data_IF_791924417427
#
_entry.id   IF_791924417427
#
_cell.length_a   1.000
_cell.length_b   1.000
_cell.length_c   1.000
_cell.angle_alpha   90.00
_cell.angle_beta   90.00
_cell.angle_gamma   90.00
#
_symmetry.space_group_name_H-M   'P 1'
#
loop_
_entity.id
_entity.type
_entity.pdbx_description
1 polymer ?
#
# COMPACT_ATOMS: atom_id res chain seq x y z
N UNK A 1 1.08 -14.16 -16.44
CA UNK A 1 0.89 -14.79 -15.62
C UNK A 1 -0.42 -15.77 -16.22
N UNK A 2 -1.14 -16.66 -16.01
CA UNK A 2 -2.22 -17.26 -16.08
C UNK A 2 -3.20 -17.03 -15.50
N UNK A 3 -4.22 -15.59 -15.26
CA UNK A 3 -5.38 -15.34 -14.76
C UNK A 3 -6.51 -16.53 -14.36
N UNK A 4 -6.91 -16.84 -15.46
CA UNK A 4 -7.67 -18.18 -15.27
C UNK A 4 -6.96 -18.93 -14.77
N UNK A 5 -5.97 -19.69 -14.62
CA UNK A 5 -5.22 -20.81 -13.46
C UNK A 5 -5.81 -19.86 -12.01
N UNK A 6 -5.11 -19.22 -11.73
CA UNK A 6 -5.58 -18.77 -10.22
C UNK A 6 -6.81 -18.27 -9.91
N UNK A 7 -7.71 -17.65 -10.69
CA UNK A 7 -9.11 -17.94 -10.76
C UNK A 7 -9.73 -18.90 -9.96
N UNK A 8 -9.75 -19.76 -11.32
CA UNK A 8 -9.96 -21.53 -10.55
C UNK A 8 -9.28 -21.99 -9.80
N UNK A 9 -8.31 -22.04 -9.36
CA UNK A 9 -7.24 -22.45 -8.02
C UNK A 9 -8.25 -21.65 -7.11
N UNK A 10 -8.65 -20.43 -6.97
CA UNK A 10 -8.89 -19.80 -5.91
C UNK A 10 -10.42 -20.08 -5.69
N UNK A 11 -11.39 -20.85 -6.44
CA UNK A 11 -12.98 -21.07 -6.76
C UNK A 11 -13.89 -20.01 -7.10
N UNK A 12 -12.97 -19.35 -8.13
CA UNK A 12 -13.92 -17.93 -8.29
C UNK A 12 -14.93 -18.32 -9.40
N UNK A 13 -16.23 -18.34 -9.10
CA UNK A 13 -17.59 -18.35 -9.95
C UNK A 13 -16.92 -17.70 -11.51
N UNK A 14 -17.09 -18.75 -12.32
CA UNK A 14 -16.55 -18.89 -14.06
C UNK A 14 -17.46 -17.98 -14.57
N UNK A 15 -18.84 -16.86 -14.14
CA UNK A 15 -19.33 -16.14 -14.65
C UNK A 15 -18.78 -14.49 -14.23
N UNK A 16 -17.73 -14.43 -13.06
CA UNK A 16 -16.94 -13.37 -13.30
C UNK A 16 -15.39 -13.45 -13.92
N UNK A 17 -15.17 -14.09 -14.59
CA UNK A 17 -13.85 -14.28 -14.98
C UNK A 17 -13.55 -13.64 -16.10
N UNK A 18 -14.33 -13.09 -16.80
CA UNK A 18 -14.34 -12.11 -17.91
C UNK A 18 -14.05 -10.48 -16.94
N UNK A 19 -14.63 -10.06 -16.36
CA UNK A 19 -14.68 -9.13 -15.93
C UNK A 19 -13.04 -8.96 -14.70
N UNK A 20 -12.89 -9.83 -14.29
CA UNK A 20 -11.93 -10.12 -13.27
C UNK A 20 -10.32 -9.89 -14.16
N UNK A 21 -10.59 -10.62 -15.55
CA UNK A 21 -9.44 -10.74 -16.55
C UNK A 21 -8.89 -9.23 -16.77
N UNK A 22 -10.49 -8.57 -17.51
CA UNK A 22 -10.27 -7.37 -18.08
C UNK A 22 -10.13 -6.11 -16.66
N UNK A 23 -10.19 -6.24 -15.44
CA UNK A 23 -9.85 -5.76 -14.53
C UNK A 23 -8.19 -6.12 -14.09
N UNK A 24 -7.55 -7.26 -14.15
CA UNK A 24 -6.34 -7.39 -13.87
C UNK A 24 -4.98 -6.42 -15.50
N UNK A 25 -5.94 -6.90 -16.48
CA UNK A 25 -5.23 -6.39 -18.14
C UNK A 25 -5.15 -4.95 -17.74
N UNK A 26 -6.16 -4.12 -17.52
CA UNK A 26 -6.17 -2.79 -17.40
C UNK A 26 -4.98 -2.42 -16.10
N UNK A 27 -4.80 -3.41 -14.87
CA UNK A 27 -4.40 -3.31 -13.84
C UNK A 27 -2.57 -3.58 -14.54
N UNK A 28 -2.11 -4.41 -15.20
CA UNK A 28 -1.07 -4.77 -15.94
C UNK A 28 -0.78 -3.28 -16.83
N UNK A 29 -1.42 -2.87 -17.39
CA UNK A 29 -1.27 -1.53 -18.31
C UNK A 29 -1.06 -0.18 -17.35
N UNK A 30 -1.84 0.02 -16.19
CA UNK A 30 -1.69 1.02 -15.76
C UNK A 30 -0.39 0.95 -15.37
N UNK A 31 0.32 -0.19 -14.20
CA UNK A 31 1.49 -0.26 -13.86
C UNK A 31 2.44 -0.53 -14.64
N UNK A 32 2.60 0.09 -15.46
CA UNK A 32 3.44 -0.42 -16.95
C UNK A 32 4.90 1.13 -16.40
N UNK A 33 5.79 0.54 -16.22
CA UNK A 33 6.70 1.42 -15.12
C UNK A 33 6.98 2.07 -14.01
N UNK A 34 5.87 1.51 -13.36
CA UNK A 34 5.79 1.65 -11.95
C UNK A 34 6.76 1.07 -11.04
N UNK A 35 7.42 0.12 -11.34
CA UNK A 35 8.10 -0.48 -10.65
C UNK A 35 9.25 0.02 -10.55
N UNK A 36 9.59 0.27 -12.11
CA UNK A 36 10.92 1.22 -12.10
C UNK A 36 10.80 3.05 -11.29
N UNK A 37 10.27 3.30 -11.73
CA UNK A 37 9.87 5.04 -11.13
C UNK A 37 9.86 4.73 -9.30
N UNK A 38 9.09 3.91 -9.14
CA UNK A 38 9.59 3.00 -7.35
C UNK A 38 10.60 3.41 -6.92
N UNK A 39 11.87 2.29 -7.65
CA UNK A 39 12.87 1.94 -7.21
C UNK A 39 13.75 3.15 -7.73
N UNK A 40 13.90 3.98 -8.91
CA UNK A 40 14.55 4.92 -9.11
C UNK A 40 14.46 6.18 -7.59
N UNK A 41 12.95 6.51 -7.12
CA UNK A 41 12.83 7.16 -5.60
C UNK A 41 13.65 6.51 -4.61
N UNK A 42 13.20 5.42 -4.38
CA UNK A 42 13.72 4.65 -3.37
C UNK A 42 15.47 4.39 -2.64
N UNK A 43 15.91 3.97 -4.35
CA UNK A 43 17.54 3.90 -4.41
C UNK A 43 18.28 5.28 -4.56
N UNK A 44 17.64 6.39 -4.97
CA UNK A 44 18.72 7.59 -5.19
C UNK A 44 18.04 8.97 -4.70
N UNK A 45 16.01 8.90 -4.21
CA UNK A 45 15.69 10.44 -3.98
C UNK A 45 15.14 10.33 -2.41
N UNK A 46 15.20 9.04 -1.72
CA UNK A 46 14.56 8.70 -0.49
C UNK A 46 15.50 9.79 0.27
N UNK A 47 16.68 10.35 0.53
CA UNK A 47 17.59 10.98 1.31
C UNK A 47 17.42 12.31 1.00
N UNK A 48 16.73 12.49 -0.30
CA UNK A 48 16.83 13.85 -0.57
C UNK A 48 14.71 14.23 -0.06
N UNK A 49 14.30 13.46 -0.24
CA UNK A 49 12.76 13.52 0.67
C UNK A 49 13.04 14.17 2.33
N UNK A 50 14.02 13.02 2.98
CA UNK A 50 13.51 12.79 4.06
C UNK A 50 14.45 14.38 4.30
N UNK A 51 15.34 14.87 4.13
CA UNK A 51 15.62 16.44 3.88
C UNK A 51 15.07 17.85 3.53
N UNK A 52 14.07 17.37 2.71
CA UNK A 52 12.79 18.62 2.16
C UNK A 52 12.11 18.49 3.50
N UNK A 53 11.47 17.48 4.41
CA UNK A 53 10.17 17.48 5.03
C UNK A 53 11.10 18.09 6.45
N UNK A 54 9.69 19.40 6.38
CA UNK A 54 10.22 19.56 8.02
C UNK A 54 9.71 18.93 9.11
N UNK A 55 10.16 19.15 10.28
CA UNK A 55 10.01 18.54 11.29
C UNK A 55 8.53 18.21 11.47
N UNK A 56 7.95 18.91 11.71
CA UNK A 56 5.87 18.76 11.60
C UNK A 56 5.41 17.74 10.61
N UNK A 57 5.88 18.17 9.18
CA UNK A 57 5.56 17.38 7.97
C UNK A 57 5.35 16.14 8.01
N UNK A 58 3.32 15.97 8.08
CA UNK A 58 3.40 14.58 7.59
C UNK A 58 3.49 13.53 6.67
N UNK A 59 3.29 14.33 4.93
CA UNK A 59 3.69 13.67 3.93
C UNK A 59 4.80 15.13 3.26
N UNK A 60 5.19 14.54 2.33
CA UNK A 60 5.91 15.41 0.95
C UNK A 60 5.17 16.40 -0.04
N UNK A 61 3.84 15.35 0.09
CA UNK A 61 3.02 16.30 -1.34
C UNK A 61 2.30 17.41 -0.56
N UNK A 62 2.35 17.24 0.55
CA UNK A 62 1.69 19.25 1.66
C UNK A 62 3.36 19.85 1.32
N UNK A 63 4.43 19.58 1.26
CA UNK A 63 5.48 20.46 1.09
C UNK A 63 6.15 20.82 0.02
N UNK A 64 5.91 19.68 -0.77
CA UNK A 64 6.51 19.54 -2.24
C UNK A 64 5.45 18.88 -3.22
N UNK A 65 4.28 19.22 -3.45
CA UNK A 65 2.95 19.10 -4.51
C UNK A 65 3.84 18.12 -6.01
N UNK A 66 4.42 18.84 -6.16
CA UNK A 66 5.67 18.97 -7.25
C UNK A 66 6.30 17.58 -7.70
N UNK A 67 6.55 17.15 -6.93
CA UNK A 67 6.98 15.46 -5.80
C UNK A 67 5.94 14.63 -5.38
N UNK A 68 4.87 14.74 -5.65
CA UNK A 68 3.54 13.71 -5.05
C UNK A 68 3.98 12.65 -5.85
N UNK A 69 4.49 12.43 -6.80
CA UNK A 69 4.76 11.13 -7.51
C UNK A 69 6.01 9.67 -6.65
N UNK A 70 6.63 11.02 -5.83
CA UNK A 70 8.14 10.05 -4.98
C UNK A 70 7.31 9.64 -3.78
N UNK A 71 6.21 10.46 -2.91
CA UNK A 71 5.88 10.22 -2.05
C UNK A 71 5.23 9.10 -1.74
N UNK A 72 4.74 8.52 -0.13
CA UNK A 72 3.75 7.48 -0.10
C UNK A 72 2.22 8.01 -0.54
N UNK A 73 1.49 7.11 -0.48
CA UNK A 73 -0.21 7.10 -0.38
C UNK A 73 -0.85 8.33 0.22
N UNK A 74 -1.63 8.53 0.13
CA UNK A 74 -2.02 9.72 0.67
C UNK A 74 -3.86 9.30 1.75
N UNK A 75 -2.67 8.95 2.75
CA UNK A 75 -3.39 8.34 3.65
C UNK A 75 -2.95 8.58 5.14
N UNK A 76 -4.31 9.11 5.89
CA UNK A 76 -3.91 9.42 7.42
C UNK A 76 -3.40 8.45 8.18
N UNK A 77 -2.77 7.24 8.22
CA UNK A 77 -2.62 6.09 9.03
C UNK A 77 -1.01 5.93 8.15
N UNK A 78 -0.51 6.37 7.14
CA UNK A 78 0.34 6.28 6.42
C UNK A 78 1.25 7.46 6.29
N UNK A 79 2.41 8.10 7.28
CA UNK A 79 2.86 9.25 7.72
C UNK A 79 4.57 9.45 6.41
N UNK A 80 5.10 10.24 6.30
CA UNK A 80 6.64 10.06 6.00
C UNK A 80 7.31 9.81 7.20
N UNK A 81 6.82 9.69 8.37
CA UNK A 81 7.68 9.45 9.20
C UNK A 81 6.99 8.14 9.58
N UNK A 82 6.25 6.65 8.73
CA UNK A 82 6.02 5.47 8.80
C UNK A 82 4.51 5.59 9.40
N UNK A 83 3.92 4.46 9.14
CA UNK A 83 2.52 3.84 10.32
C UNK A 83 3.20 4.08 11.34
N UNK A 84 3.95 4.48 12.24
CA UNK A 84 4.26 4.54 13.51
C UNK A 84 3.46 5.18 14.52
N UNK A 85 2.22 5.95 13.68
CA UNK A 85 1.07 6.66 14.63
C UNK A 85 0.13 6.31 15.15
N UNK A 86 0.39 6.66 16.83
CA UNK A 86 -0.58 6.36 17.22
C UNK A 86 -1.90 5.87 17.10
N UNK A 87 -2.61 5.15 17.60
CA UNK A 87 -3.96 5.13 17.03
C UNK A 87 -4.73 5.38 18.82
N UNK A 88 -5.61 6.03 18.26
CA UNK A 88 -7.37 6.54 19.50
C UNK A 88 -7.99 5.84 19.64
N UNK A 89 -8.52 5.73 20.44
CA UNK A 89 -10.08 4.90 20.40
C UNK A 89 -11.34 6.18 20.10
N UNK A 90 -12.10 5.85 19.20
CA UNK A 90 -13.02 6.70 18.37
C UNK A 90 -14.43 5.97 18.17
N UNK A 91 -16.08 6.31 18.50
CA UNK A 91 -17.13 5.71 18.68
C UNK A 91 -17.33 4.62 17.41
N UNK A 92 -16.32 4.61 16.12
CA UNK A 92 -16.10 4.55 14.89
C UNK A 92 -15.29 3.11 14.46
N UNK A 93 -14.81 2.67 15.45
CA UNK A 93 -13.59 2.25 15.89
C UNK A 93 -12.27 2.81 16.00
N UNK A 94 -11.50 2.72 16.33
CA UNK A 94 -10.25 3.44 16.55
C UNK A 94 -9.41 3.85 14.94
N UNK A 95 -8.79 5.60 15.15
CA UNK A 95 -8.37 5.93 14.54
C UNK A 95 -6.68 6.47 14.56
N UNK A 96 -6.14 6.24 13.15
CA UNK A 96 -4.78 6.96 13.54
C UNK A 96 -4.81 8.45 14.06
N UNK A 97 -3.94 8.68 15.05
CA UNK A 97 -3.78 10.21 15.66
C UNK A 97 -2.54 11.02 14.76
N UNK A 98 -2.71 11.64 13.73
CA UNK A 98 -1.86 12.74 13.35
C UNK A 98 -1.37 13.82 13.92
N UNK A 99 -0.48 14.24 14.05
CA UNK A 99 0.29 15.46 14.38
C UNK A 99 1.34 14.81 16.43
N UNK A 100 1.43 13.37 16.69
CA UNK A 100 1.58 12.52 17.19
C UNK A 100 3.33 13.01 16.79
N UNK A 101 3.82 12.76 18.06
CA UNK A 101 5.39 12.36 17.89
C UNK A 101 5.88 14.13 17.30
N UNK A 102 5.94 15.19 18.10
CA UNK A 102 5.99 16.28 17.54
C UNK A 102 7.35 16.37 18.83
N UNK A 103 7.59 15.78 19.95
CA UNK A 103 8.18 16.02 20.82
C UNK A 103 9.70 15.34 19.93
N UNK A 104 11.14 15.87 19.66
CA UNK A 104 12.48 15.47 19.44
C UNK A 104 12.74 14.74 20.63
N UNK A 105 12.39 14.29 22.12
CA UNK A 105 12.95 13.68 22.54
C UNK A 105 11.94 12.88 23.31
N UNK A 106 10.88 12.34 22.62
CA UNK A 106 9.79 11.85 23.09
C UNK A 106 10.53 9.86 22.92
N UNK A 107 10.73 9.74 24.53
CA UNK A 107 11.11 7.91 24.31
C UNK A 107 10.03 6.84 24.25
N UNK A 108 9.09 7.17 23.90
CA UNK A 108 8.02 6.65 23.75
C UNK A 108 7.56 6.57 21.66
N UNK A 109 8.22 7.65 21.43
CA UNK A 109 8.44 7.62 19.77
C UNK A 109 9.67 7.29 19.39
N UNK A 110 10.38 7.01 19.84
CA UNK A 110 11.98 6.28 19.84
C UNK A 110 11.65 4.92 20.41
N UNK A 111 11.17 4.58 20.94
CA UNK A 111 10.50 2.99 21.62
C UNK A 111 9.60 2.50 19.81
N UNK A 112 8.63 3.28 19.85
CA UNK A 112 7.75 2.89 18.41
C UNK A 112 8.31 2.53 17.21
N UNK A 113 9.80 3.03 16.87
CA UNK A 113 10.09 3.03 15.99
C UNK A 113 10.69 1.80 15.04
N UNK A 114 10.28 0.71 14.78
CA UNK A 114 10.42 -0.24 14.19
C UNK A 114 11.02 -0.25 12.97
N UNK A 115 11.03 0.99 12.31
CA UNK A 115 11.73 1.29 10.96
C UNK A 115 13.55 1.42 11.12
N UNK A 116 13.63 1.60 12.26
CA UNK A 116 14.93 2.32 12.80
C UNK A 116 14.94 2.71 13.90
N UNK A 117 15.07 1.43 15.05
CA UNK A 117 15.34 0.95 16.55
C UNK A 117 16.28 2.06 16.87
N UNK A 118 15.81 2.76 17.75
CA UNK A 118 16.84 3.62 18.36
C UNK A 118 16.93 5.08 17.82
N UNK A 119 15.88 5.69 16.82
CA UNK A 119 15.76 6.75 16.27
C UNK A 119 14.47 7.13 16.14
N UNK A 120 14.15 8.50 16.93
CA UNK A 120 12.82 9.66 16.23
C UNK A 120 12.26 8.52 14.92
N UNK A 121 10.91 8.53 14.81
CA UNK A 121 10.32 8.14 13.42
C UNK A 121 10.40 9.34 12.92
N UNK A 122 10.39 10.66 13.44
CA UNK A 122 10.57 12.15 12.30
C UNK A 122 12.08 12.13 11.74
N UNK A 123 13.27 11.39 12.11
CA UNK A 123 13.97 11.82 12.29
C UNK A 123 14.42 11.91 10.47
N UNK A 124 15.57 12.28 10.63
CA UNK A 124 15.77 12.40 8.88
C UNK A 124 16.48 10.79 8.38
N UNK A 125 16.95 10.40 9.13
CA UNK A 125 17.23 8.85 9.23
C UNK A 125 16.42 7.92 9.07
N UNK A 126 15.45 8.02 9.93
CA UNK A 126 14.36 7.22 10.13
C UNK A 126 13.40 7.86 8.70
N UNK A 127 13.18 8.51 8.11
CA UNK A 127 12.57 8.84 7.32
C UNK A 127 12.80 8.20 5.84
N UNK A 128 14.39 8.63 6.04
CA UNK A 128 14.96 8.41 4.59
C UNK A 128 14.88 6.72 4.67
N UNK A 129 15.02 5.80 5.56
CA UNK A 129 14.69 4.25 5.88
C UNK A 129 13.27 3.99 5.23
N UNK A 130 12.09 4.63 6.28
CA UNK A 130 10.79 4.46 5.39
C UNK A 130 11.07 4.48 3.75
N UNK A 131 11.40 5.92 3.22
CA UNK A 131 11.11 6.24 1.69
C UNK A 131 11.91 5.05 1.50
N UNK A 132 12.98 4.70 1.72
CA UNK A 132 13.54 3.30 1.07
C UNK A 132 12.56 2.48 0.55
N UNK A 133 12.19 2.12 1.27
CA UNK A 133 10.74 0.85 1.27
C UNK A 133 9.46 1.39 0.32
N UNK A 134 9.34 2.65 0.78
CA UNK A 134 7.63 3.06 0.33
C UNK A 134 7.62 4.46 -0.57
N UNK A 135 8.89 4.43 -0.87
CA UNK A 135 8.52 5.58 -1.76
C UNK A 135 7.97 5.57 -3.22
N UNK A 136 6.92 5.85 -3.53
CA UNK A 136 6.17 6.46 -5.20
C UNK A 136 4.95 4.98 -4.71
N UNK A 137 4.44 5.12 -3.64
CA UNK A 137 3.28 4.44 -3.42
C UNK A 137 1.98 5.38 -3.75
N UNK A 138 2.49 6.76 -3.72
CA UNK A 138 1.51 7.69 -4.37
C UNK A 138 0.95 7.66 -5.64
N UNK A 139 2.12 7.33 -6.43
CA UNK A 139 2.03 6.83 -8.07
C UNK A 139 1.25 5.92 -8.49
N UNK A 140 1.10 4.47 -6.99
CA UNK A 140 0.56 3.63 -7.42
C UNK A 140 -0.55 3.84 -7.01
N UNK A 141 -0.85 4.60 -5.59
CA UNK A 141 -2.41 5.21 -5.45
C UNK A 141 -3.33 5.65 -6.85
N UNK A 142 -2.34 6.56 -7.51
CA UNK A 142 -2.80 7.67 -8.38
C UNK A 142 -3.76 7.01 -9.56
N UNK A 143 -2.41 5.77 -10.01
CA UNK A 143 -2.77 4.95 -11.32
C UNK A 143 -3.53 3.79 -10.63
N UNK A 144 -3.84 3.91 -9.26
CA UNK A 144 -5.20 2.91 -8.90
C UNK A 144 -6.48 3.20 -9.38
N UNK A 145 -7.74 2.75 -8.47
CA UNK A 145 -9.47 2.67 -8.79
C UNK A 145 -9.67 3.26 -7.57
N UNK A 146 -10.54 4.21 -7.78
CA UNK A 146 -11.31 4.30 -6.33
C UNK A 146 -12.27 2.92 -5.92
N UNK A 147 -12.03 2.85 -4.80
CA UNK A 147 -13.16 1.40 -3.99
C UNK A 147 -14.12 2.16 -2.86
N UNK A 148 -15.68 1.53 -3.21
CA UNK A 148 -16.22 1.62 -1.73
C UNK A 148 -16.24 0.29 -1.15
N UNK A 149 -16.04 0.58 0.01
CA UNK A 149 -15.64 -0.57 1.34
C UNK A 149 -17.16 -0.98 1.63
N UNK A 150 -18.19 -0.27 1.39
CA UNK A 150 -19.67 -0.44 2.06
C UNK A 150 -20.59 -1.49 1.47
N UNK A 151 -19.97 -1.66 -0.14
CA UNK A 151 -20.73 -2.45 -0.88
C UNK A 151 -19.98 -3.50 -0.47
N UNK A 152 -18.91 -4.13 0.23
CA UNK A 152 -18.59 -5.43 0.36
C UNK A 152 -17.41 -6.14 0.00
N UNK A 153 -16.39 -6.73 0.26
CA UNK A 153 -15.11 -7.30 -0.41
C UNK A 153 -15.70 -8.87 -0.73
N UNK A 154 -15.75 -8.99 -1.47
CA UNK A 154 -15.77 -10.46 -1.96
C UNK A 154 -13.97 -11.53 -2.04
N UNK A 155 -14.26 -12.21 -1.21
CA UNK A 155 -12.85 -13.21 -1.21
C UNK A 155 -12.80 -15.08 -1.65
N UNK A 156 -12.42 -14.68 -2.53
CA UNK A 156 -12.29 -16.22 -2.68
C UNK A 156 -10.65 -16.93 -2.13
N UNK A 157 -10.40 -18.17 -1.64
CA UNK A 157 -9.44 -18.46 -1.96
C UNK A 157 -9.29 -20.41 -1.66
N UNK A 158 -8.39 -20.50 -2.42
CA UNK A 158 -8.09 -22.30 -2.66
C UNK A 158 -6.90 -22.47 -3.38
N UNK A 159 -6.64 -23.68 -3.12
CA UNK A 159 -5.00 -24.21 -3.97
C UNK A 159 -3.96 -23.17 -4.23
N UNK A 160 -3.06 -22.03 -3.01
CA UNK A 160 -2.64 -21.32 -3.11
C UNK A 160 -2.60 -19.84 -3.59
N UNK A 161 -4.17 -19.88 -3.87
CA UNK A 161 -4.64 -18.48 -4.62
C UNK A 161 -5.31 -17.95 -3.73
N UNK A 162 -5.34 -16.52 -3.51
CA UNK A 162 -6.54 -15.20 -3.11
C UNK A 162 -6.89 -14.89 -3.92
N UNK A 163 -8.27 -14.19 -4.45
CA UNK A 163 -8.47 -13.56 -4.53
C UNK A 163 -9.91 -12.18 -4.15
N UNK A 164 -9.44 -10.74 -4.09
CA UNK A 164 -10.35 -10.15 -3.72
C UNK A 164 -10.93 -9.82 -4.67
N UNK A 165 -12.25 -8.99 -4.80
CA UNK A 165 -12.94 -8.35 -5.54
C UNK A 165 -13.92 -7.18 -4.11
N UNK A 166 -13.86 -5.73 -5.16
CA UNK A 166 -14.29 -4.85 -4.30
C UNK A 166 -14.85 -3.67 -5.76
N UNK A 167 -15.90 -3.94 -6.04
CA UNK A 167 -16.75 -3.24 -7.07
C UNK A 167 -15.96 -3.72 -8.52
N UNK A 168 -15.37 -3.19 -9.14
CA UNK A 168 -14.95 -3.50 -10.40
C UNK A 168 -12.95 -3.69 -10.03
N UNK A 169 -12.52 -3.34 -8.98
CA UNK A 169 -11.33 -3.26 -8.28
C UNK A 169 -11.20 -5.05 -8.07
N UNK A 170 -9.95 -5.88 -8.82
CA UNK A 170 -9.55 -7.33 -8.66
C UNK A 170 -8.28 -7.31 -8.17
N UNK A 171 -7.98 -8.18 -7.22
CA UNK A 171 -6.89 -8.40 -7.06
C UNK A 171 -6.67 -9.75 -6.88
N UNK A 172 -5.27 -10.46 -7.30
CA UNK A 172 -4.72 -11.65 -6.81
C UNK A 172 -3.56 -11.54 -6.53
N UNK A 173 -3.39 -12.77 -5.37
CA UNK A 173 -2.63 -13.42 -4.63
C UNK A 173 -2.09 -14.63 -4.82
N UNK A 174 -1.14 -15.15 -5.29
CA UNK A 174 -0.83 -16.86 -5.47
C UNK A 174 0.65 -16.55 -5.59
N UNK A 175 1.14 -18.20 -4.75
CA UNK A 175 1.76 -18.73 -5.13
C UNK A 175 2.15 -19.17 -6.23
N UNK A 176 3.13 -19.47 -7.00
CA UNK A 176 3.54 -19.86 -8.38
C UNK A 176 4.84 -20.43 -8.52
N UNK A 177 5.61 -20.93 -9.29
CA UNK A 177 7.09 -20.56 -9.85
C UNK A 177 7.60 -20.52 -11.06
N UNK A 178 8.62 -19.46 -10.73
CA UNK A 178 9.52 -18.97 -11.83
C UNK A 178 10.65 -19.58 -12.09
N UNK A 179 10.67 -21.27 -12.57
CA UNK A 179 11.10 -22.24 -13.00
C UNK A 179 10.91 -23.05 -12.36
N UNK A 180 12.11 -23.33 -11.43
CA UNK A 180 12.04 -23.56 -10.22
C UNK A 180 12.22 -23.03 -8.46
N UNK A 181 11.85 -21.56 -8.67
CA UNK A 181 11.76 -21.01 -8.05
C UNK A 181 10.19 -20.50 -6.94
N UNK A 182 9.90 -20.96 -5.97
CA UNK A 182 8.98 -20.34 -5.10
C UNK A 182 8.83 -18.77 -5.14
N UNK A 183 7.76 -18.47 -6.08
CA UNK A 183 7.47 -17.06 -6.37
C UNK A 183 6.11 -16.72 -5.47
N UNK A 184 5.89 -15.49 -5.35
CA UNK A 184 4.45 -14.95 -4.75
C UNK A 184 3.96 -13.90 -5.85
N UNK A 185 3.02 -14.13 -6.27
CA UNK A 185 2.33 -12.80 -7.79
C UNK A 185 1.14 -12.40 -6.59
N UNK A 186 1.48 -10.70 -6.86
CA UNK A 186 0.32 -9.71 -6.23
C UNK A 186 0.28 -8.80 -7.35
N UNK A 187 -0.67 -9.17 -8.42
CA UNK A 187 -0.79 -8.17 -9.00
C UNK A 187 -2.55 -8.08 -8.69
N UNK A 188 -3.33 -6.49 -9.81
CA UNK A 188 -4.33 -6.15 -9.73
C UNK A 188 -4.08 -4.43 -8.66
N UNK A 189 -5.18 -4.72 -8.40
CA UNK A 189 -5.30 -3.66 -7.02
C UNK A 189 -5.01 -4.08 -5.84
N UNK A 190 -4.52 -3.24 -4.76
CA UNK A 190 -4.65 -3.70 -3.39
C UNK A 190 -5.41 -3.62 -2.68
N UNK A 191 -6.71 -4.19 -2.99
CA UNK A 191 -7.96 -4.64 -1.89
C UNK A 191 -7.27 -5.06 -0.32
N UNK A 192 -6.11 -5.74 -0.36
CA UNK A 192 -5.97 -6.35 0.71
C UNK A 192 -5.29 -5.46 1.75
N UNK A 193 -4.87 -4.25 1.32
CA UNK A 193 -4.22 -3.08 2.06
C UNK A 193 -4.96 -1.67 2.84
N UNK A 194 -6.40 -2.29 1.96
CA UNK A 194 -7.46 -0.85 2.72
C UNK A 194 -8.55 -1.73 3.58
N UNK A 195 -8.59 -3.03 3.38
CA UNK A 195 -9.40 -3.71 4.56
C UNK A 195 -8.95 -4.90 5.12
N UNK A 196 -9.46 -5.52 6.33
CA UNK A 196 -8.94 -6.39 6.85
C UNK A 196 -10.58 -7.21 6.92
N UNK A 197 -10.23 -8.72 6.94
CA UNK A 197 -10.99 -9.67 6.79
C UNK A 197 -11.94 -10.22 8.23
N UNK A 198 -10.54 -10.18 9.53
CA UNK A 198 -11.63 -10.48 10.82
C UNK A 198 -12.45 -9.90 10.91
N UNK A 199 -12.72 -8.58 10.74
CA UNK A 199 -13.87 -7.54 11.31
C UNK A 199 -13.89 -6.47 10.69
N UNK A 200 -13.87 -6.57 9.25
CA UNK A 200 -14.14 -5.77 8.18
C UNK A 200 -13.71 -4.64 8.31
N UNK A 201 -12.89 -4.18 8.89
CA UNK A 201 -12.29 -3.02 8.97
C UNK A 201 -11.80 -2.25 8.06
N UNK A 202 -11.88 -0.72 7.54
CA UNK A 202 -11.24 -0.24 6.43
C UNK A 202 -9.51 -0.03 7.11
N UNK A 203 -9.00 -0.18 6.60
CA UNK A 203 -6.88 -0.29 7.01
C UNK A 203 -6.33 1.02 6.43
N UNK A 204 -7.02 1.71 5.44
CA UNK A 204 -6.60 2.97 4.43
C UNK A 204 -7.66 3.80 5.14
N UNK A 205 -6.99 5.11 5.94
CA UNK A 205 -7.78 6.13 5.43
C UNK A 205 -7.34 7.55 5.06
N UNK A 206 -7.78 7.86 4.04
CA UNK A 206 -7.93 8.72 2.83
C UNK A 206 -7.44 10.43 3.87
N UNK A 207 -6.57 11.08 3.36
CA UNK A 207 -6.56 12.77 3.76
C UNK A 207 -7.60 13.27 3.23
N UNK A 208 -8.12 14.58 3.76
CA UNK A 208 -8.94 15.27 3.10
C UNK A 208 -8.85 15.39 1.55
N UNK A 209 -9.85 15.79 0.85
CA UNK A 209 -9.54 15.96 -0.58
C UNK A 209 -9.15 14.40 -1.45
N UNK A 210 -8.69 13.42 -0.67
CA UNK A 210 -8.27 12.51 -1.87
C UNK A 210 -8.84 11.69 -1.43
N UNK A 211 -9.18 10.13 -2.76
CA UNK A 211 -10.44 9.16 -2.48
C UNK A 211 -9.40 7.69 -1.92
N UNK A 212 -10.26 6.86 -1.09
CA UNK A 212 -10.01 5.84 -0.79
C UNK A 212 -9.96 4.66 -2.25
N UNK A 213 -8.89 4.50 -2.73
CA UNK A 213 -8.20 4.22 -3.98
C UNK A 213 -7.95 2.82 -3.81
N UNK A 214 -7.99 1.26 -4.12
CA UNK A 214 -6.65 0.22 -4.39
C UNK A 214 -5.75 0.82 -5.02
N UNK A 215 -4.33 0.78 -4.76
CA UNK A 215 -3.53 0.89 -5.34
C UNK A 215 -2.91 -0.43 -6.43
N UNK A 216 -2.97 0.38 -7.49
CA UNK A 216 -2.13 -0.36 -9.02
C UNK A 216 -0.87 -1.45 -8.43
N UNK A 217 -0.70 -2.23 -8.06
CA UNK A 217 0.36 -3.52 -7.86
C UNK A 217 0.56 -4.83 -9.25
N UNK A 218 1.86 -4.71 -9.28
CA UNK A 218 2.39 -5.93 -10.15
C UNK A 218 3.49 -6.44 -9.73
N UNK A 219 3.54 -7.42 -9.07
CA UNK A 219 4.71 -7.61 -8.17
C UNK A 219 4.96 -9.11 -8.06
N UNK A 220 6.17 -9.86 -8.70
CA UNK A 220 6.64 -11.24 -8.74
C UNK A 220 7.45 -11.01 -7.46
N UNK A 221 7.53 -12.15 -6.28
CA UNK A 221 8.82 -11.86 -5.45
C UNK A 221 9.26 -13.47 -5.09
N UNK A 222 10.28 -13.57 -4.49
CA UNK A 222 10.54 -15.07 -3.97
C UNK A 222 9.79 -15.30 -2.64
N UNK A 223 9.84 -16.32 -3.01
CA UNK A 223 9.07 -16.54 -1.73
C UNK A 223 7.82 -17.75 -1.87
N UNK A 224 7.64 -18.36 -0.76
CA UNK A 224 6.31 -18.88 0.07
C UNK A 224 5.02 -18.18 0.32
N UNK A 225 3.91 -17.66 0.06
CA UNK A 225 3.03 -16.83 0.80
C UNK A 225 2.77 -17.95 1.96
#
# INVERSE_FOLDING_TARGET
>A
MNYIKHLRAAGVPDHYHPAAIAALEGARDRARGLTWAKWRVRLFKAGKIARLLPWAAERLVDVRPDLADWDIAPMVNITAHGDNVPWVETPEGGRPAPGQWLDPVDAQAVAANYWLPGTHPRSTESRKAWYRRNAGEYRAWSLGVPVDLSTGVQVWRGNGSTVYRCGDAWQVIAQDKFLLIPVVVRVGYEISNLWRESDGAQLWLPIPGADLRAPVTWSVLPGRA
#
